data_IF_463567011086
#
_entry.id   IF_463567011086
#
_cell.length_a   1.000
_cell.length_b   1.000
_cell.length_c   1.000
_cell.angle_alpha   90.00
_cell.angle_beta   90.00
_cell.angle_gamma   90.00
#
_symmetry.space_group_name_H-M   'P 1'
#
loop_
_entity.id
_entity.type
_entity.pdbx_description
1 polymer ?
#
# COMPACT_ATOMS: atom_id res chain seq x y z
N UNK A 1 13.26 -18.40 -13.22
CA UNK A 1 11.85 -17.95 -12.06
C UNK A 1 12.30 -16.35 -11.68
N UNK A 2 12.08 -15.67 -11.88
CA UNK A 2 12.21 -14.29 -10.75
C UNK A 2 11.14 -14.38 -9.36
N UNK A 3 11.85 -13.94 -8.46
CA UNK A 3 10.82 -13.37 -7.57
C UNK A 3 11.13 -12.22 -6.96
N UNK A 4 9.76 -11.24 -7.01
CA UNK A 4 10.07 -10.00 -6.65
C UNK A 4 9.20 -10.24 -5.30
N UNK A 5 9.43 -8.80 -4.36
CA UNK A 5 8.92 -8.69 -3.14
C UNK A 5 8.75 -7.39 -2.81
N UNK A 6 7.42 -6.70 -2.82
CA UNK A 6 7.37 -5.37 -2.72
C UNK A 6 7.84 -4.61 -1.77
N UNK A 7 8.51 -3.51 -1.51
CA UNK A 7 8.71 -3.31 -0.44
C UNK A 7 8.63 -1.17 -0.33
N UNK A 8 8.09 -0.91 0.73
CA UNK A 8 7.93 0.61 1.27
C UNK A 8 8.88 1.38 1.40
N UNK A 9 9.23 2.45 0.51
CA UNK A 9 10.25 3.25 0.97
C UNK A 9 9.40 4.86 1.34
N UNK A 10 9.80 5.23 2.32
CA UNK A 10 9.49 6.64 3.25
C UNK A 10 10.97 7.29 3.02
N UNK A 11 9.96 8.75 2.90
CA UNK A 11 10.93 9.94 3.07
C UNK A 11 10.88 10.54 4.43
N UNK A 12 12.33 10.13 5.22
CA UNK A 12 12.45 10.76 6.65
C UNK A 12 12.41 12.20 7.09
N UNK A 13 13.50 13.10 5.59
CA UNK A 13 12.92 14.25 5.72
C UNK A 13 11.43 14.77 5.58
N UNK A 14 10.78 14.06 4.56
CA UNK A 14 9.65 14.50 4.82
C UNK A 14 8.31 14.58 5.60
N UNK A 15 9.07 13.18 6.31
CA UNK A 15 8.39 12.78 8.17
C UNK A 15 8.57 14.15 8.77
N UNK A 16 10.08 14.63 9.15
CA UNK A 16 10.03 15.62 10.05
C UNK A 16 9.56 17.00 9.43
N UNK A 17 9.44 17.50 8.01
CA UNK A 17 8.84 18.62 7.88
C UNK A 17 7.37 18.26 7.85
N UNK A 18 7.20 17.13 8.01
CA UNK A 18 5.52 17.01 8.44
C UNK A 18 5.23 17.07 10.17
N UNK A 19 6.00 16.96 10.67
CA UNK A 19 6.14 16.90 12.49
C UNK A 19 5.90 15.37 12.87
N UNK A 20 6.36 14.07 11.92
CA UNK A 20 6.08 13.32 12.29
C UNK A 20 7.53 12.52 12.87
N UNK A 21 7.25 11.74 13.26
CA UNK A 21 9.01 10.76 13.72
C UNK A 21 9.73 10.09 13.10
N UNK A 22 10.65 10.38 12.51
CA UNK A 22 11.41 9.45 11.26
C UNK A 22 11.92 8.38 11.45
N UNK A 23 12.08 7.90 13.12
CA UNK A 23 12.47 6.39 12.99
C UNK A 23 11.09 5.83 13.57
N UNK A 24 9.92 6.16 13.37
CA UNK A 24 8.74 5.27 13.20
C UNK A 24 7.88 5.35 12.11
N UNK A 25 8.67 4.32 11.18
CA UNK A 25 7.47 4.48 10.22
C UNK A 25 6.60 3.27 10.19
N UNK A 26 5.19 4.33 9.64
CA UNK A 26 3.76 3.53 9.64
C UNK A 26 3.78 2.04 9.55
N UNK A 27 3.17 0.94 10.57
CA UNK A 27 2.81 -0.14 10.61
C UNK A 27 1.53 -0.48 9.78
N UNK A 28 0.44 0.23 9.94
CA UNK A 28 -0.77 -0.46 9.49
C UNK A 28 -1.00 1.04 8.39
N UNK A 29 -2.35 0.16 7.27
CA UNK A 29 -2.68 0.89 6.34
C UNK A 29 -2.95 2.38 6.73
N UNK A 30 -4.04 3.00 7.95
CA UNK A 30 -4.30 3.89 8.65
C UNK A 30 -3.13 4.90 8.84
N UNK A 31 -2.07 4.33 9.37
CA UNK A 31 -0.88 5.15 9.81
C UNK A 31 -0.57 5.38 8.42
N UNK A 32 0.18 4.77 7.44
CA UNK A 32 -0.06 5.30 6.18
C UNK A 32 -0.79 6.46 5.59
N UNK A 33 -2.32 6.33 5.81
CA UNK A 33 -2.91 7.47 5.04
C UNK A 33 -2.86 8.59 6.06
N UNK A 34 -2.39 8.56 7.16
CA UNK A 34 -2.50 9.55 8.40
C UNK A 34 -0.83 10.10 7.72
N UNK A 35 0.20 9.20 8.01
CA UNK A 35 1.43 10.47 7.10
C UNK A 35 1.02 10.69 5.81
N UNK A 36 0.71 10.36 5.25
CA UNK A 36 0.27 10.73 3.55
C UNK A 36 -0.67 11.84 3.62
N UNK A 37 -1.70 12.33 4.27
CA UNK A 37 -2.18 13.41 4.62
C UNK A 37 -0.99 14.59 5.26
N UNK A 38 -0.58 14.58 6.60
CA UNK A 38 0.53 15.24 6.87
C UNK A 38 1.47 15.76 5.97
N UNK A 39 2.52 15.02 5.56
CA UNK A 39 2.97 14.83 4.01
C UNK A 39 2.35 15.91 3.03
N UNK A 40 1.51 15.63 2.67
CA UNK A 40 0.50 16.56 1.94
C UNK A 40 0.05 18.16 2.17
N UNK A 41 -0.07 18.10 3.78
CA UNK A 41 -0.19 19.20 4.50
C UNK A 41 0.68 20.62 4.49
N UNK A 42 1.63 19.32 4.96
CA UNK A 42 3.56 20.21 4.99
C UNK A 42 4.37 20.65 3.90
N UNK A 43 3.88 20.20 2.53
CA UNK A 43 3.77 20.25 1.20
C UNK A 43 3.30 19.95 0.54
N UNK A 44 2.54 21.27 -0.11
CA UNK A 44 1.36 21.13 -1.63
C UNK A 44 2.04 20.99 -2.66
N UNK A 45 3.16 20.70 -2.59
CA UNK A 45 4.16 19.94 -3.95
C UNK A 45 4.44 18.65 -3.79
N UNK A 46 3.79 18.15 -2.94
CA UNK A 46 4.29 16.71 -2.52
C UNK A 46 3.35 16.10 -2.80
N UNK A 47 3.18 14.48 -2.98
CA UNK A 47 2.41 13.72 -2.71
C UNK A 47 2.73 12.71 -1.47
N UNK A 48 1.44 12.33 -0.70
CA UNK A 48 2.36 11.85 0.87
C UNK A 48 2.31 10.35 0.80
N UNK A 49 1.64 9.80 -0.69
CA UNK A 49 1.89 8.31 -0.61
C UNK A 49 1.71 8.06 -2.47
N UNK A 50 2.23 7.31 -3.13
CA UNK A 50 2.25 6.92 -4.55
C UNK A 50 2.34 5.25 -4.31
N UNK A 51 1.88 5.02 -5.96
CA UNK A 51 1.84 3.65 -5.55
C UNK A 51 1.90 3.34 -7.32
N UNK A 52 2.90 2.46 -7.84
CA UNK A 52 3.02 2.23 -9.06
C UNK A 52 2.00 1.79 -9.79
N UNK A 53 1.88 2.20 -11.17
CA UNK A 53 0.38 1.55 -11.90
C UNK A 53 0.06 -0.02 -12.35
N UNK A 54 0.84 -0.76 -11.82
CA UNK A 54 1.35 -2.05 -11.77
C UNK A 54 0.27 -3.14 -11.23
N UNK A 55 -0.67 -3.94 -11.42
CA UNK A 55 -2.12 -4.35 -11.42
C UNK A 55 -1.87 -5.24 -9.88
N UNK A 56 0.08 -6.29 -10.03
CA UNK A 56 0.52 -6.85 -9.11
C UNK A 56 0.64 -6.29 -7.66
N UNK A 57 0.63 -5.07 -7.80
CA UNK A 57 1.04 -4.02 -5.94
C UNK A 57 -0.26 -4.03 -5.79
N UNK A 58 -1.29 -3.68 -6.31
CA UNK A 58 -2.81 -3.94 -5.62
C UNK A 58 -3.11 -5.32 -5.02
N UNK A 59 -3.03 -6.36 -6.04
CA UNK A 59 -3.29 -7.59 -5.30
C UNK A 59 -2.42 -7.76 -4.68
N UNK A 60 -0.82 -7.33 -4.08
CA UNK A 60 0.04 -7.53 -2.71
C UNK A 60 -1.11 -6.88 -1.43
N UNK A 61 -1.12 -5.59 -1.96
CA UNK A 61 -2.26 -4.88 -0.75
C UNK A 61 -3.82 -5.51 -0.21
N UNK A 62 -4.10 -6.49 -1.31
CA UNK A 62 -5.20 -6.54 -0.89
C UNK A 62 -4.82 -8.57 -0.11
N UNK A 63 -3.77 -9.31 -0.42
CA UNK A 63 -3.22 -10.22 0.07
C UNK A 63 -2.58 -10.08 1.51
N UNK A 64 -1.97 -8.86 1.62
CA UNK A 64 -1.79 -8.13 2.96
C UNK A 64 -3.01 -8.39 3.89
N UNK A 65 -4.12 -8.17 3.66
CA UNK A 65 -5.39 -8.13 4.28
C UNK A 65 -5.69 -9.72 4.67
N UNK A 66 -5.30 -10.67 4.15
CA UNK A 66 -5.55 -12.42 3.94
C UNK A 66 -7.16 -12.33 3.15
N UNK A 67 -7.17 -11.33 2.38
CA UNK A 67 -8.64 -11.38 1.07
C UNK A 67 -7.96 -11.73 -0.26
N UNK A 68 -8.53 -12.74 -0.71
CA UNK A 68 -8.65 -12.89 -2.27
C UNK A 68 -8.84 -12.27 -3.44
N UNK A 69 -8.40 -12.11 -4.27
CA UNK A 69 -8.56 -11.36 -5.39
C UNK A 69 -9.89 -11.58 -6.13
N UNK A 70 -9.62 -12.42 -6.24
CA UNK A 70 -10.87 -13.64 -6.69
C UNK A 70 -11.99 -14.28 -6.23
N UNK A 71 -12.91 -14.97 -6.54
CA UNK A 71 -13.62 -16.27 -5.89
C UNK A 71 -13.01 -17.56 -6.50
N UNK A 72 -13.16 -18.56 -6.08
CA UNK A 72 -12.72 -19.80 -6.24
C UNK A 72 -11.32 -20.02 -5.91
N UNK A 73 -10.58 -19.47 -4.80
CA UNK A 73 -9.40 -19.82 -4.46
C UNK A 73 -8.25 -19.26 -5.08
N UNK A 74 -8.94 -17.74 -5.98
CA UNK A 74 -8.04 -17.10 -6.68
C UNK A 74 -8.08 -17.62 -8.14
N UNK A 75 -9.02 -18.35 -8.84
CA UNK A 75 -9.22 -19.38 -9.83
C UNK A 75 -8.28 -21.17 -9.56
N UNK A 76 -8.47 -21.13 -9.05
CA UNK A 76 -7.27 -22.39 -8.13
C UNK A 76 -8.72 -23.96 -8.07
N UNK A 77 -9.29 -23.53 -7.54
CA UNK A 77 -10.57 -24.73 -7.06
C UNK A 77 -11.52 -24.53 -8.27
N UNK A 78 -11.69 -23.41 -9.25
CA UNK A 78 -12.75 -23.45 -10.38
C UNK A 78 -12.80 -21.99 -10.78
N UNK A 79 -12.92 -22.07 -12.31
CA UNK A 79 -13.31 -20.34 -13.08
C UNK A 79 -13.75 -19.11 -11.82
N UNK A 80 -13.05 -18.22 -11.89
CA UNK A 80 -13.41 -17.18 -11.02
C UNK A 80 -14.47 -16.32 -11.86
N UNK A 81 -15.82 -16.01 -11.23
CA UNK A 81 -16.89 -15.45 -11.40
C UNK A 81 -16.81 -13.85 -10.73
N UNK A 82 -16.31 -13.55 -9.84
CA UNK A 82 -16.50 -12.62 -9.17
C UNK A 82 -15.33 -11.70 -8.38
N UNK A 83 -15.09 -10.86 -7.72
CA UNK A 83 -14.26 -9.78 -6.84
C UNK A 83 -14.09 -10.56 -5.74
N UNK A 84 -13.02 -11.07 -4.88
CA UNK A 84 -13.09 -11.65 -4.31
C UNK A 84 -12.69 -10.80 -2.21
N UNK A 85 -12.66 -8.98 -3.01
CA UNK A 85 -12.64 -8.35 -1.89
C UNK A 85 -14.49 -7.30 -1.99
N UNK A 86 -14.42 -6.42 -0.73
CA UNK A 86 -15.07 -6.05 -0.71
C UNK A 86 -15.15 -4.35 -0.18
#
# INVERSE_FOLDING_TARGET
>A
FNSSTPVMYYNKDAFKKAGLDPEKPPQTFEEIEKASKAITKSNKGMKGFALQAYGWLVEELIANQGALLMNNDNGRSDTPTKVGFS
#
